data_IF_673484544458
#
_entry.id   IF_673484544458
#
_cell.length_a   1.000
_cell.length_b   1.000
_cell.length_c   1.000
_cell.angle_alpha   90.00
_cell.angle_beta   90.00
_cell.angle_gamma   90.00
#
_symmetry.space_group_name_H-M   'P 1'
#
loop_
_entity.id
_entity.type
_entity.pdbx_description
1 polymer ?
#
# COMPACT_ATOMS: atom_id res chain seq x y z
N UNK A 1 -30.91 -33.76 11.07
CA UNK A 1 -29.05 -34.28 10.30
C UNK A 1 -29.35 -33.26 8.98
N UNK A 2 -28.53 -31.71 9.51
CA UNK A 2 -28.79 -30.72 8.28
C UNK A 2 -27.52 -30.52 7.84
N UNK A 3 -27.17 -31.02 6.47
CA UNK A 3 -25.34 -30.70 6.25
C UNK A 3 -25.38 -29.24 6.28
N UNK A 4 -23.76 -29.48 5.90
CA UNK A 4 -23.20 -27.49 6.17
C UNK A 4 -23.12 -27.50 4.92
N UNK A 5 -23.78 -26.35 4.26
CA UNK A 5 -23.21 -25.79 3.39
C UNK A 5 -22.31 -24.86 3.00
N UNK A 6 -21.50 -25.34 2.36
CA UNK A 6 -20.09 -24.75 2.37
C UNK A 6 -20.33 -23.55 1.34
N UNK A 7 -20.48 -22.40 2.21
CA UNK A 7 -20.40 -20.90 1.59
C UNK A 7 -18.88 -20.58 0.59
N UNK A 8 -19.26 -21.41 -0.34
CA UNK A 8 -17.93 -20.75 -1.63
C UNK A 8 -17.94 -19.20 -1.53
N UNK A 9 -17.42 -18.57 -0.67
CA UNK A 9 -16.72 -16.77 -0.92
C UNK A 9 -15.63 -16.48 -1.32
N UNK A 10 -15.92 -16.60 -2.68
CA UNK A 10 -15.07 -15.91 -3.71
C UNK A 10 -15.28 -14.43 -3.01
N UNK A 11 -14.50 -14.02 -2.28
CA UNK A 11 -14.18 -12.62 -1.84
C UNK A 11 -13.84 -11.97 -2.93
N UNK A 12 -14.74 -11.45 -3.58
CA UNK A 12 -14.07 -10.61 -5.05
C UNK A 12 -14.10 -9.20 -4.15
N UNK A 13 -12.58 -8.67 -4.25
CA UNK A 13 -12.16 -7.63 -3.02
C UNK A 13 -12.78 -6.47 -3.71
N UNK A 14 -13.17 -5.30 -3.42
CA UNK A 14 -13.82 -4.00 -2.95
C UNK A 14 -12.82 -3.62 -4.50
N UNK A 15 -12.84 -2.90 -5.72
CA UNK A 15 -11.77 -2.82 -6.62
C UNK A 15 -10.71 -1.23 -5.34
N UNK A 16 -9.98 -1.38 -5.73
CA UNK A 16 -8.90 0.03 -4.97
C UNK A 16 -9.66 1.12 -5.94
N UNK A 17 -9.78 2.43 -5.79
CA UNK A 17 -9.94 3.57 -6.58
C UNK A 17 -8.70 2.99 -7.77
N UNK A 18 -9.70 3.29 -8.59
CA UNK A 18 -8.58 3.32 -10.04
C UNK A 18 -7.74 4.26 -10.12
N UNK A 19 -6.75 4.03 -10.40
CA UNK A 19 -5.45 4.66 -10.86
C UNK A 19 -5.91 5.86 -11.96
N UNK A 20 -6.69 6.65 -11.58
CA UNK A 20 -7.13 7.50 -12.33
C UNK A 20 -6.24 8.88 -13.33
N UNK A 21 -5.08 8.44 -13.00
CA UNK A 21 -4.12 9.17 -13.67
C UNK A 21 -3.36 8.64 -14.64
N UNK A 22 -3.16 8.69 -16.06
CA UNK A 22 -2.12 8.00 -16.93
C UNK A 22 -0.81 7.76 -16.55
N UNK A 23 -0.46 7.21 -16.46
CA UNK A 23 1.45 7.29 -16.00
C UNK A 23 1.96 8.17 -16.80
N UNK A 24 2.93 9.13 -16.77
CA UNK A 24 3.40 9.93 -17.52
C UNK A 24 4.75 9.26 -17.75
N UNK A 25 5.24 8.40 -18.90
CA UNK A 25 5.91 7.22 -19.11
C UNK A 25 7.54 7.96 -19.51
N UNK A 26 7.33 9.36 -20.29
CA UNK A 26 8.33 10.17 -20.46
C UNK A 26 8.86 10.94 -18.80
N UNK A 27 8.05 11.37 -18.32
CA UNK A 27 8.51 11.47 -17.12
C UNK A 27 8.97 11.05 -15.78
N UNK A 28 8.73 9.73 -16.09
CA UNK A 28 8.98 8.52 -15.49
C UNK A 28 10.50 8.32 -16.04
N UNK A 29 10.86 8.26 -17.19
CA UNK A 29 12.05 7.99 -17.47
C UNK A 29 13.38 8.93 -17.47
N UNK A 30 12.83 10.25 -17.49
CA UNK A 30 13.63 11.31 -16.83
C UNK A 30 13.93 11.19 -15.55
N UNK A 31 13.25 10.70 -14.90
CA UNK A 31 13.14 10.47 -13.07
C UNK A 31 14.04 9.33 -12.64
N UNK A 32 14.16 7.93 -13.62
CA UNK A 32 15.15 7.00 -13.78
C UNK A 32 16.53 7.51 -13.82
N UNK A 33 16.43 7.98 -15.29
CA UNK A 33 17.46 9.02 -15.31
C UNK A 33 18.47 9.87 -14.61
N UNK A 34 18.00 10.19 -13.94
CA UNK A 34 18.50 11.43 -12.93
C UNK A 34 18.59 10.81 -11.54
N UNK A 35 18.00 9.27 -11.14
CA UNK A 35 17.90 8.72 -9.81
C UNK A 35 19.36 7.86 -10.26
N UNK A 36 19.69 7.23 -11.29
CA UNK A 36 21.25 6.69 -12.12
C UNK A 36 22.01 7.83 -11.90
N UNK A 37 22.11 8.78 -11.98
CA UNK A 37 23.22 10.01 -12.42
C UNK A 37 23.40 10.05 -10.93
N UNK A 38 22.27 10.97 -9.90
CA UNK A 38 22.65 10.83 -8.75
C UNK A 38 23.17 9.64 -7.64
N UNK A 39 23.14 8.66 -8.15
CA UNK A 39 23.60 7.33 -7.38
C UNK A 39 25.24 7.06 -7.90
N UNK A 40 25.43 7.41 -9.09
CA UNK A 40 27.30 7.77 -9.60
C UNK A 40 27.88 9.41 -9.39
N UNK A 41 26.93 10.27 -9.29
CA UNK A 41 27.83 11.60 -8.85
C UNK A 41 28.16 11.73 -7.07
N UNK A 42 27.04 10.60 -6.26
CA UNK A 42 27.17 10.68 -4.71
C UNK A 42 26.53 11.78 -4.53
N UNK A 43 25.23 12.27 -5.61
CA UNK A 43 24.25 13.65 -4.58
C UNK A 43 23.33 12.94 -4.14
N UNK A 44 22.93 12.02 -4.52
CA UNK A 44 21.50 11.35 -3.64
C UNK A 44 21.50 11.48 -2.40
N UNK A 45 22.86 11.59 -1.52
CA UNK A 45 22.59 11.54 -0.11
C UNK A 45 21.54 12.94 0.30
N UNK A 46 21.78 14.24 -0.19
CA UNK A 46 21.66 15.48 0.15
C UNK A 46 19.94 15.73 -0.83
N UNK A 47 19.30 15.12 -1.24
CA UNK A 47 18.33 14.60 -2.47
C UNK A 47 17.06 14.20 -1.40
N UNK A 48 15.47 15.16 -1.29
CA UNK A 48 14.94 14.08 -0.85
C UNK A 48 13.93 13.67 -2.29
N UNK A 49 13.18 12.30 -2.11
CA UNK A 49 12.74 11.49 -3.04
C UNK A 49 11.52 11.41 -2.32
N UNK A 50 11.22 11.27 -1.39
CA UNK A 50 9.63 11.46 -0.57
C UNK A 50 8.29 11.76 -1.25
N UNK A 51 8.38 13.07 -2.02
CA UNK A 51 7.46 13.68 -2.91
C UNK A 51 7.16 12.36 -4.34
N UNK A 52 8.74 12.65 -4.75
CA UNK A 52 8.54 11.34 -5.82
C UNK A 52 7.86 10.21 -5.79
N UNK A 53 8.49 9.39 -4.29
CA UNK A 53 7.65 7.89 -3.96
C UNK A 53 6.43 8.61 -3.49
N UNK A 54 6.05 9.55 -2.75
CA UNK A 54 4.64 9.71 -2.52
C UNK A 54 4.08 9.97 -4.25
N UNK A 55 3.88 10.76 -5.04
CA UNK A 55 3.76 10.41 -6.50
C UNK A 55 3.34 8.92 -7.28
N UNK A 56 4.16 8.26 -7.13
CA UNK A 56 4.64 7.39 -7.61
C UNK A 56 3.55 5.76 -6.98
N UNK A 57 3.74 5.93 -5.82
CA UNK A 57 2.98 4.45 -4.69
C UNK A 57 1.75 4.40 -5.29
N UNK A 58 0.67 4.87 -6.33
CA UNK A 58 -0.32 3.92 -6.41
C UNK A 58 -0.62 3.47 -7.72
N UNK A 59 0.70 4.18 -8.28
CA UNK A 59 1.39 2.88 -9.86
C UNK A 59 2.06 1.67 -9.35
N UNK A 60 2.73 2.19 -8.09
CA UNK A 60 3.45 0.73 -7.79
C UNK A 60 2.79 -0.14 -6.71
N UNK A 61 2.12 0.24 -6.05
CA UNK A 61 1.24 -0.59 -5.45
C UNK A 61 0.01 -1.22 -6.04
N UNK A 62 -0.36 -0.66 -7.70
CA UNK A 62 -1.09 -1.15 -8.24
C UNK A 62 -0.45 -2.25 -9.27
N UNK A 63 1.13 -2.14 -9.28
CA UNK A 63 2.20 -2.98 -9.90
C UNK A 63 2.40 -4.49 -8.89
N UNK A 64 2.44 -3.76 -7.79
CA UNK A 64 2.94 -4.97 -6.87
C UNK A 64 1.61 -5.86 -6.56
N UNK A 65 0.41 -5.85 -6.69
CA UNK A 65 -0.78 -6.19 -6.62
C UNK A 65 -1.03 -7.80 -7.97
N UNK A 66 -0.53 -6.52 -8.64
CA UNK A 66 -0.63 -7.33 -10.25
C UNK A 66 0.11 -8.54 -10.18
N UNK A 67 1.52 -8.16 -9.09
CA UNK A 67 2.96 -9.00 -9.67
C UNK A 67 2.19 -10.08 -8.65
N UNK A 68 2.18 -9.95 -6.95
CA UNK A 68 1.09 -10.64 -6.19
C UNK A 68 -0.38 -10.45 -6.22
N UNK A 69 -1.37 -11.47 -6.49
CA UNK A 69 -2.78 -11.03 -6.20
C UNK A 69 -3.09 -11.05 -5.05
N UNK A 70 -2.26 -12.00 -4.36
CA UNK A 70 -2.24 -12.66 -2.65
C UNK A 70 -2.44 -11.59 -1.49
N UNK A 71 -1.42 -10.54 -2.22
CA UNK A 71 -0.70 -9.19 -1.49
C UNK A 71 -1.85 -8.23 -0.65
N UNK A 72 -2.54 -8.19 -1.55
CA UNK A 72 -3.48 -7.68 -1.31
C UNK A 72 -3.17 -5.98 -0.17
N UNK A 73 -1.94 -5.36 -0.61
CA UNK A 73 -1.83 -4.02 -0.60
C UNK A 73 -3.04 -2.95 -0.79
N UNK A 74 -2.61 -1.51 0.19
CA UNK A 74 -3.70 -0.73 -0.24
C UNK A 74 -3.00 0.49 0.45
N UNK A 75 -3.35 1.30 -0.23
CA UNK A 75 -2.29 2.69 0.29
C UNK A 75 -3.61 4.03 0.41
N UNK A 76 -2.75 4.28 1.81
CA UNK A 76 -3.89 5.19 2.21
C UNK A 76 -3.14 6.25 2.84
N UNK A 77 -3.59 7.64 2.79
CA UNK A 77 -2.96 9.10 2.82
C UNK A 77 -3.32 9.75 4.61
N UNK A 78 -3.53 8.82 5.44
CA UNK A 78 -3.91 9.16 6.67
C UNK A 78 -4.08 8.16 7.63
N UNK A 79 -4.15 8.61 8.85
CA UNK A 79 -4.36 7.52 9.93
C UNK A 79 -6.14 7.52 9.87
N UNK A 80 -6.69 8.46 9.80
CA UNK A 80 -7.97 8.28 9.71
C UNK A 80 -8.75 6.99 8.17
N UNK A 81 -8.66 7.22 7.21
CA UNK A 81 -8.03 6.92 6.11
C UNK A 81 -7.55 5.43 6.45
N UNK A 82 -6.60 4.69 7.20
CA UNK A 82 -5.76 3.64 7.78
C UNK A 82 -7.16 2.86 8.32
N UNK A 83 -7.09 3.43 9.85
CA UNK A 83 -8.55 3.06 10.70
C UNK A 83 -9.58 2.72 9.85
N UNK A 84 -10.11 3.25 8.86
CA UNK A 84 -11.60 3.36 7.95
C UNK A 84 -11.48 2.12 7.24
N UNK A 85 -10.31 1.96 6.67
CA UNK A 85 -9.98 0.72 5.68
C UNK A 85 -9.54 -0.72 6.21
N UNK A 86 -8.94 -0.55 7.73
CA UNK A 86 -8.97 -1.78 8.81
C UNK A 86 -10.32 -2.55 8.55
N UNK A 87 -11.37 -1.65 8.95
CA UNK A 87 -12.11 -1.65 9.18
C UNK A 87 -13.30 -2.53 8.42
N UNK A 88 -13.20 -2.06 7.03
CA UNK A 88 -13.76 -2.29 5.99
C UNK A 88 -13.44 -3.54 5.45
N UNK A 89 -11.72 -3.74 5.35
CA UNK A 89 -11.02 -4.91 5.35
C UNK A 89 -11.55 -6.61 6.12
N UNK A 90 -12.02 -5.97 7.32
CA UNK A 90 -12.44 -7.22 8.22
C UNK A 90 -13.76 -7.27 7.91
N UNK A 91 -14.77 -6.39 7.34
CA UNK A 91 -16.02 -6.63 7.19
C UNK A 91 -16.54 -7.25 5.99
N UNK A 92 -15.58 -6.94 5.12
CA UNK A 92 -15.35 -8.25 3.83
C UNK A 92 -15.21 -8.93 4.12
N UNK A 93 -14.34 -9.83 5.18
CA UNK A 93 -14.27 -10.97 5.08
C UNK A 93 -12.66 -11.89 4.81
N UNK A 94 -12.08 -10.55 4.44
CA UNK A 94 -10.49 -10.36 4.54
C UNK A 94 -9.62 -10.88 5.54
N UNK A 95 -8.79 -11.95 5.37
CA UNK A 95 -8.12 -12.44 6.56
C UNK A 95 -6.80 -12.15 6.15
N UNK A 96 -6.26 -11.41 5.16
CA UNK A 96 -5.02 -11.25 5.00
C UNK A 96 -4.98 -9.78 4.00
N UNK A 97 -4.04 -8.57 4.47
CA UNK A 97 -4.04 -7.34 3.97
C UNK A 97 -2.53 -6.74 4.12
N UNK A 98 -2.31 -6.05 3.85
CA UNK A 98 -1.42 -5.18 3.73
C UNK A 98 -1.54 -3.08 3.93
N UNK A 99 -0.98 -2.45 4.21
CA UNK A 99 -1.60 -1.23 4.05
C UNK A 99 -0.20 0.15 4.18
N UNK A 100 0.19 0.57 2.89
CA UNK A 100 0.74 1.86 3.07
C UNK A 100 0.36 2.88 3.35
N UNK A 101 0.18 3.56 4.63
CA UNK A 101 -0.11 4.56 5.17
C UNK A 101 0.78 6.21 5.54
N UNK A 102 0.69 6.91 5.31
CA UNK A 102 1.39 8.52 5.50
C UNK A 102 0.47 8.74 6.40
N UNK A 103 1.04 8.38 7.83
CA UNK A 103 0.96 9.38 8.71
C UNK A 103 1.66 10.68 9.46
N UNK A 104 2.07 11.64 8.17
CA UNK A 104 3.02 12.64 8.21
C UNK A 104 1.28 13.58 8.03
N UNK A 105 1.34 14.56 9.22
CA UNK A 105 0.30 15.39 9.36
C UNK A 105 0.97 16.88 8.26
N UNK A 106 1.65 17.02 7.77
CA UNK A 106 2.64 18.10 6.98
C UNK A 106 3.71 17.71 6.81
N UNK A 107 3.47 16.53 6.42
CA UNK A 107 5.19 15.94 5.45
C UNK A 107 4.81 14.46 5.17
N UNK A 108 5.42 14.00 4.72
CA UNK A 108 5.76 12.14 4.02
C UNK A 108 6.19 11.53 5.18
N UNK A 109 5.14 10.56 5.83
CA UNK A 109 6.28 10.24 6.80
C UNK A 109 5.57 8.23 6.40
N UNK A 110 5.69 7.46 5.61
CA UNK A 110 5.21 6.43 5.19
C UNK A 110 5.50 4.96 6.13
N UNK A 111 4.71 4.57 6.48
CA UNK A 111 4.90 3.60 7.10
C UNK A 111 3.92 2.09 6.19
N UNK A 112 4.19 0.78 7.33
CA UNK A 112 3.31 -0.78 6.84
C UNK A 112 2.28 -0.85 7.78
N UNK A 113 1.41 -1.04 7.66
CA UNK A 113 0.65 -2.15 8.12
C UNK A 113 0.81 -3.47 7.54
N UNK A 114 0.55 -4.80 8.45
CA UNK A 114 0.30 -6.08 8.14
C UNK A 114 -0.96 -6.00 9.03
N UNK A 115 -2.02 -6.81 8.43
CA UNK A 115 -3.37 -6.97 8.53
C UNK A 115 -3.87 -8.20 8.76
N UNK A 116 -3.75 -9.27 9.98
CA UNK A 116 -4.31 -10.79 9.87
C UNK A 116 -5.90 -10.94 10.47
N UNK A 117 -6.57 -11.97 10.07
CA UNK A 117 -7.31 -12.69 10.85
C UNK A 117 -7.16 -13.70 11.00
N UNK A 118 -6.95 -14.32 12.51
CA UNK A 118 -6.63 -15.33 13.11
C UNK A 118 -7.51 -15.95 14.24
N UNK A 119 -8.30 -17.18 14.07
CA UNK A 119 -8.84 -17.47 14.91
C UNK A 119 -10.59 -16.50 15.56
N UNK A 120 -10.88 -15.85 14.79
CA UNK A 120 -11.74 -15.28 14.93
C UNK A 120 -11.52 -13.72 15.58
N UNK A 121 -10.07 -13.35 15.65
CA UNK A 121 -9.52 -11.83 16.35
C UNK A 121 -8.73 -11.11 15.07
N UNK A 122 -8.80 -10.09 15.16
CA UNK A 122 -8.10 -9.24 14.30
C UNK A 122 -6.61 -8.70 14.85
N UNK A 123 -5.43 -9.04 14.07
CA UNK A 123 -4.19 -8.68 14.54
C UNK A 123 -3.76 -7.83 13.65
N UNK A 124 -3.17 -6.36 13.78
CA UNK A 124 -3.23 -5.25 13.61
C UNK A 124 -1.59 -4.95 13.88
N UNK A 125 -0.70 -4.96 12.65
CA UNK A 125 0.77 -4.87 13.31
C UNK A 125 1.94 -3.50 12.18
N UNK A 126 2.10 -2.72 13.10
CA UNK A 126 2.49 -1.08 12.17
C UNK A 126 4.40 -1.66 12.10
N UNK A 127 4.65 -1.56 11.46
CA UNK A 127 6.23 -1.46 11.04
C UNK A 127 6.52 -0.15 10.80
N UNK A 128 7.69 0.34 11.75
CA UNK A 128 8.51 1.56 11.34
C UNK A 128 9.59 1.34 10.46
N UNK A 129 10.00 1.74 9.71
CA UNK A 129 11.18 1.74 9.16
C UNK A 129 12.68 2.56 9.46
N UNK A 130 11.88 3.62 9.84
CA UNK A 130 13.11 4.21 11.00
C UNK A 130 12.78 4.23 12.51
N UNK A 131 13.97 5.24 13.46
CA UNK A 131 14.07 4.35 14.92
C UNK A 131 12.47 5.16 15.25
N UNK A 132 12.03 4.67 16.15
CA UNK A 132 11.00 5.06 17.17
C UNK A 132 11.45 5.87 18.71
#
# INVERSE_FOLDING_TARGET
MLSPTTRNMGASLSPQPDVSGELNTEALTCIVERLESEIIDGSWIHISYEETDLEMMPFLVAQANKKYPELNLKFVMSVHELVSSIKETRMEGVESARFLVNMGSSGIHISVVDFRVMDGKTSVILFETSSV
#
